data_IF_680909793207
#
_entry.id   IF_680909793207
#
_cell.length_a   1.000
_cell.length_b   1.000
_cell.length_c   1.000
_cell.angle_alpha   90.00
_cell.angle_beta   90.00
_cell.angle_gamma   90.00
#
_symmetry.space_group_name_H-M   'P 1'
#
loop_
_entity.id
_entity.type
_entity.pdbx_description
1 polymer ?
#
# COMPACT_ATOMS: atom_id res chain seq x y z
N UNK A 1 79.42 13.38 37.03
CA UNK A 1 79.19 11.69 37.16
C UNK A 1 77.74 11.24 35.99
N UNK A 2 76.82 12.27 35.65
CA UNK A 2 76.43 11.77 34.61
C UNK A 2 77.14 11.58 32.77
N UNK A 3 77.83 12.63 33.18
CA UNK A 3 78.74 12.85 31.93
C UNK A 3 80.01 12.27 31.55
N UNK A 4 80.40 11.47 32.65
CA UNK A 4 81.30 10.61 32.89
C UNK A 4 81.20 9.23 32.13
N UNK A 5 79.72 9.11 32.41
CA UNK A 5 79.21 7.49 31.70
C UNK A 5 78.71 7.75 29.94
N UNK A 6 78.02 8.66 29.57
CA UNK A 6 78.15 8.95 27.99
C UNK A 6 79.30 8.73 27.14
N UNK A 7 80.51 9.11 28.33
CA UNK A 7 81.64 9.45 27.90
C UNK A 7 82.50 8.49 27.21
N UNK A 8 82.59 7.55 28.55
CA UNK A 8 82.87 5.86 28.84
C UNK A 8 81.87 5.30 27.54
N UNK A 9 80.88 5.18 27.42
CA UNK A 9 80.31 4.51 26.50
C UNK A 9 80.53 5.22 24.94
N UNK A 10 81.02 6.02 24.60
CA UNK A 10 81.38 6.43 23.50
C UNK A 10 82.23 6.09 23.08
N UNK A 11 83.43 6.29 24.15
CA UNK A 11 85.25 6.20 24.43
C UNK A 11 85.66 4.81 23.77
N UNK A 12 84.31 3.80 24.57
CA UNK A 12 84.60 2.38 24.24
C UNK A 12 83.69 1.66 22.81
N UNK A 13 83.13 2.86 22.33
CA UNK A 13 82.78 2.37 21.17
C UNK A 13 83.46 3.53 19.71
N UNK A 14 84.36 4.25 20.29
CA UNK A 14 84.76 4.78 19.36
C UNK A 14 85.29 4.26 18.36
N UNK A 15 86.07 3.76 17.19
CA UNK A 15 86.43 3.14 16.35
C UNK A 15 85.74 1.42 15.87
N UNK A 16 83.89 1.29 16.63
CA UNK A 16 83.75 0.05 16.33
C UNK A 16 82.49 0.73 15.38
N UNK A 17 82.36 2.08 14.98
CA UNK A 17 81.50 2.49 13.85
C UNK A 17 81.65 1.92 12.46
N UNK A 18 83.09 2.50 12.09
CA UNK A 18 83.28 2.40 10.83
C UNK A 18 83.91 1.56 10.26
N UNK A 19 82.86 0.61 10.57
CA UNK A 19 83.41 -0.73 10.51
C UNK A 19 83.28 -0.49 8.47
N UNK A 20 82.41 -0.38 7.95
CA UNK A 20 82.59 -0.46 6.40
C UNK A 20 82.27 0.97 5.80
N UNK A 21 82.42 1.08 4.95
CA UNK A 21 82.27 2.18 4.09
C UNK A 21 81.21 1.41 2.65
N UNK A 22 80.02 2.57 2.63
CA UNK A 22 78.86 2.38 1.86
C UNK A 22 79.42 2.18 0.53
N UNK A 23 78.56 1.32 -0.32
CA UNK A 23 78.94 1.05 -1.45
C UNK A 23 78.78 2.28 -2.21
N UNK A 24 79.88 2.25 -3.27
CA UNK A 24 79.68 3.43 -4.09
C UNK A 24 78.54 3.87 -5.05
N UNK A 25 78.42 5.06 -4.98
CA UNK A 25 76.86 5.50 -5.63
C UNK A 25 75.91 5.47 -4.57
N UNK A 26 76.25 5.21 -3.35
CA UNK A 26 75.15 4.99 -2.37
C UNK A 26 74.51 6.91 -2.08
N UNK A 27 75.09 7.82 -2.16
CA UNK A 27 74.62 9.01 -2.12
C UNK A 27 73.98 9.41 -3.05
N UNK A 28 74.12 8.61 -4.44
CA UNK A 28 73.37 9.50 -5.56
C UNK A 28 71.84 8.63 -5.38
N UNK A 29 71.85 6.86 -5.27
CA UNK A 29 71.02 6.56 -4.92
C UNK A 29 70.20 7.06 -3.60
N UNK A 30 70.29 7.45 -3.01
CA UNK A 30 69.52 8.29 -1.63
C UNK A 30 69.26 9.23 -2.31
N UNK A 31 69.98 10.37 -2.90
CA UNK A 31 69.32 11.40 -3.32
C UNK A 31 68.04 10.83 -4.44
N UNK A 32 68.42 10.18 -5.39
CA UNK A 32 67.15 9.70 -6.16
C UNK A 32 66.14 9.13 -5.35
N UNK A 33 66.19 8.46 -4.46
CA UNK A 33 64.86 7.94 -4.04
C UNK A 33 64.55 8.99 -2.95
N UNK A 34 65.09 10.02 -2.30
CA UNK A 34 64.75 11.19 -1.82
C UNK A 34 63.84 12.09 -3.16
N UNK A 35 64.29 12.07 -3.81
CA UNK A 35 63.32 13.08 -4.97
C UNK A 35 62.62 12.35 -5.44
N UNK A 36 62.11 11.00 -5.00
CA UNK A 36 61.54 10.28 -5.90
C UNK A 36 59.78 9.90 -4.59
N UNK A 37 60.82 10.38 -3.32
CA UNK A 37 59.38 10.49 -2.18
C UNK A 37 58.84 11.42 -2.64
N UNK A 38 59.44 12.84 -3.02
CA UNK A 38 58.55 13.91 -3.30
C UNK A 38 57.89 14.22 -4.52
N UNK A 39 57.70 12.79 -5.58
CA UNK A 39 56.88 12.77 -6.55
C UNK A 39 55.57 12.09 -5.84
N UNK A 40 54.43 12.78 -6.16
CA UNK A 40 53.22 12.57 -5.60
C UNK A 40 52.91 10.96 -5.99
N UNK A 41 52.90 10.25 -5.33
CA UNK A 41 52.17 8.45 -5.51
C UNK A 41 50.54 9.15 -5.78
N UNK A 42 50.61 8.53 -7.12
CA UNK A 42 49.16 9.12 -7.50
C UNK A 42 48.85 7.70 -7.46
N UNK A 43 47.94 7.52 -6.33
CA UNK A 43 47.17 6.08 -6.22
C UNK A 43 45.98 6.42 -6.92
N UNK A 44 45.71 5.51 -8.28
CA UNK A 44 44.89 5.15 -9.52
C UNK A 44 43.95 4.42 -8.20
N UNK A 45 42.69 5.71 -7.83
CA UNK A 45 41.48 5.37 -7.16
C UNK A 45 40.61 4.91 -8.70
N UNK A 46 40.42 3.59 -8.34
CA UNK A 46 40.11 2.39 -9.38
C UNK A 46 38.35 3.10 -9.46
N UNK A 47 37.95 3.43 -10.11
CA UNK A 47 37.04 3.87 -10.52
C UNK A 47 35.58 3.21 -10.29
N UNK A 48 34.87 3.21 -8.95
CA UNK A 48 33.66 2.87 -8.66
C UNK A 48 33.01 2.81 -10.06
N UNK A 49 32.59 1.17 -10.54
CA UNK A 49 31.31 1.48 -11.26
C UNK A 49 30.08 1.48 -11.29
N UNK A 50 29.67 2.55 -11.25
CA UNK A 50 27.82 2.68 -10.31
C UNK A 50 27.05 2.27 -11.29
N UNK A 51 27.49 1.93 -12.96
CA UNK A 51 26.46 1.07 -13.71
C UNK A 51 26.37 -0.11 -13.08
N UNK A 52 26.59 -0.66 -12.31
CA UNK A 52 26.54 -2.18 -12.46
C UNK A 52 25.13 -2.31 -11.29
N UNK A 53 25.48 -1.21 -10.03
CA UNK A 53 24.51 -1.07 -9.26
C UNK A 53 22.69 -0.27 -9.89
N UNK A 54 23.19 0.64 -11.05
CA UNK A 54 22.26 1.13 -11.62
C UNK A 54 21.19 0.37 -12.02
N UNK A 55 22.47 -0.34 -12.85
CA UNK A 55 21.30 -1.38 -14.06
C UNK A 55 20.89 -2.30 -13.05
N UNK A 56 21.07 -2.86 -12.01
CA UNK A 56 20.65 -3.63 -11.31
C UNK A 56 19.40 -3.02 -10.52
N UNK A 57 19.14 -2.10 -9.85
CA UNK A 57 18.20 -1.30 -9.79
C UNK A 57 17.05 -0.75 -10.46
N UNK A 58 17.73 -0.09 -11.79
CA UNK A 58 16.89 0.09 -12.70
C UNK A 58 16.35 -1.31 -13.19
N UNK A 59 16.19 -2.41 -13.51
CA UNK A 59 15.89 -3.68 -13.86
C UNK A 59 14.41 -4.06 -12.72
N UNK A 60 15.13 -4.03 -11.56
CA UNK A 60 14.32 -3.84 -9.95
C UNK A 60 12.77 -3.03 -10.31
N UNK A 61 13.25 -1.77 -10.62
CA UNK A 61 12.34 -0.65 -10.95
C UNK A 61 11.23 -1.42 -11.97
N UNK A 62 11.76 -1.30 -13.02
CA UNK A 62 10.98 -2.14 -14.15
C UNK A 62 10.10 -2.84 -14.02
N UNK A 63 10.43 -4.01 -13.11
CA UNK A 63 10.02 -5.42 -12.80
C UNK A 63 8.62 -4.86 -11.58
N UNK A 64 9.17 -3.96 -10.53
CA UNK A 64 8.36 -3.25 -9.67
C UNK A 64 6.87 -2.64 -10.81
N UNK A 65 7.23 -1.63 -11.56
CA UNK A 65 6.38 -0.67 -12.48
C UNK A 65 5.33 -1.88 -13.35
N UNK A 66 5.72 -2.67 -13.52
CA UNK A 66 5.20 -3.77 -14.41
C UNK A 66 4.19 -4.38 -13.70
N UNK A 67 4.78 -5.25 -12.59
CA UNK A 67 3.92 -5.48 -11.87
C UNK A 67 2.85 -4.37 -11.25
N UNK A 68 3.35 -3.30 -10.36
CA UNK A 68 2.03 -2.75 -10.00
C UNK A 68 1.09 -2.03 -11.02
N UNK A 69 1.40 -2.05 -12.35
CA UNK A 69 0.73 -1.55 -13.60
C UNK A 69 -0.51 -2.45 -13.95
N UNK A 70 0.47 -3.48 -13.46
CA UNK A 70 -0.25 -5.12 -13.93
C UNK A 70 -1.37 -5.17 -13.18
N UNK A 71 -1.55 -4.84 -11.76
CA UNK A 71 -2.55 -5.06 -10.73
C UNK A 71 -3.23 -4.34 -10.94
N UNK A 72 -3.00 -2.56 -10.92
CA UNK A 72 -4.17 -1.63 -11.40
C UNK A 72 -4.78 -1.69 -12.37
N UNK A 73 -4.36 -2.36 -13.35
CA UNK A 73 -4.95 -2.26 -14.99
C UNK A 73 -5.86 -3.74 -14.91
N UNK A 74 -6.38 -4.27 -13.91
CA UNK A 74 -7.67 -5.54 -13.81
C UNK A 74 -8.53 -4.44 -13.81
N UNK A 75 -9.82 -5.02 -14.03
CA UNK A 75 -10.74 -4.07 -14.35
C UNK A 75 -11.65 -4.27 -13.28
N UNK A 76 -12.78 -4.17 -12.39
CA UNK A 76 -13.36 -3.88 -11.51
C UNK A 76 -14.45 -5.43 -11.84
N UNK A 77 -15.04 -5.11 -10.75
CA UNK A 77 -16.50 -6.18 -11.17
C UNK A 77 -17.17 -5.93 -11.97
N UNK A 78 -17.76 -4.31 -11.66
CA UNK A 78 -18.70 -3.31 -12.25
C UNK A 78 -18.12 -2.93 -13.75
N UNK A 79 -17.01 -3.17 -13.54
CA UNK A 79 -16.09 -2.69 -15.19
C UNK A 79 -16.36 -3.64 -16.41
N UNK A 80 -16.43 -5.62 -15.52
CA UNK A 80 -16.10 -6.22 -16.10
C UNK A 80 -17.75 -6.79 -16.32
N UNK A 81 -18.84 -6.37 -15.34
CA UNK A 81 -20.37 -6.25 -15.63
C UNK A 81 -20.58 -5.94 -16.68
N UNK A 82 -20.01 -4.19 -17.06
CA UNK A 82 -20.73 -3.26 -17.80
C UNK A 82 -19.92 -3.78 -19.51
N UNK A 83 -18.90 -4.16 -19.38
CA UNK A 83 -18.35 -5.04 -20.70
C UNK A 83 -19.36 -6.32 -21.05
N UNK A 84 -19.73 -6.95 -20.03
CA UNK A 84 -20.40 -8.17 -20.64
C UNK A 84 -22.20 -7.64 -20.72
N UNK A 85 -22.80 -6.91 -20.00
CA UNK A 85 -24.30 -6.02 -20.06
C UNK A 85 -24.04 -4.84 -19.66
N UNK A 86 -24.03 -3.86 -20.22
CA UNK A 86 -23.87 -2.48 -20.50
C UNK A 86 -25.46 -1.88 -19.89
N UNK A 87 -26.24 -2.60 -20.09
CA UNK A 87 -27.45 -2.64 -19.44
C UNK A 87 -27.83 -3.28 -18.25
N UNK A 88 -27.43 -4.13 -17.37
CA UNK A 88 -27.21 -4.47 -16.07
C UNK A 88 -26.39 -3.35 -15.08
N UNK A 89 -25.55 -2.60 -15.68
CA UNK A 89 -25.00 -1.45 -15.18
C UNK A 89 -25.48 -0.26 -14.98
N UNK A 90 -25.81 0.04 -16.31
CA UNK A 90 -27.18 0.92 -16.00
C UNK A 90 -28.18 1.34 -15.05
N UNK A 91 -28.82 -0.38 -15.16
CA UNK A 91 -29.72 -0.74 -14.09
C UNK A 91 -29.43 -0.78 -12.37
N UNK A 92 -28.07 -0.89 -12.27
CA UNK A 92 -27.25 -1.20 -10.79
C UNK A 92 -27.65 0.85 -10.61
N UNK A 93 -26.59 1.77 -11.75
CA UNK A 93 -26.14 3.12 -11.38
C UNK A 93 -27.70 3.41 -10.88
N UNK A 94 -28.80 3.11 -11.28
CA UNK A 94 -29.95 3.54 -11.13
C UNK A 94 -30.92 3.29 -9.59
N UNK A 95 -31.01 1.76 -9.57
CA UNK A 95 -31.46 1.42 -8.17
C UNK A 95 -30.66 1.52 -7.27
N UNK A 96 -29.25 1.33 -6.92
CA UNK A 96 -28.67 1.49 -6.30
C UNK A 96 -28.79 2.89 -5.53
N UNK A 97 -28.80 4.19 -6.37
CA UNK A 97 -29.33 5.85 -6.15
C UNK A 97 -30.76 5.52 -5.16
N UNK A 98 -31.48 4.21 -5.62
CA UNK A 98 -32.84 4.60 -4.70
C UNK A 98 -32.94 3.95 -3.55
N UNK A 99 -32.04 2.47 -3.84
CA UNK A 99 -31.75 1.85 -2.53
C UNK A 99 -30.92 2.90 -1.38
N UNK A 100 -30.23 3.59 -1.97
CA UNK A 100 -29.19 4.56 -1.29
C UNK A 100 -30.03 5.88 -0.50
N UNK A 101 -31.50 6.45 -0.97
CA UNK A 101 -32.26 6.77 -0.43
C UNK A 101 -33.19 6.66 0.26
N UNK A 102 -33.57 5.36 0.23
CA UNK A 102 -34.96 4.71 0.84
C UNK A 102 -33.96 4.33 2.08
N UNK A 103 -32.44 4.11 2.48
CA UNK A 103 -31.95 3.88 3.64
C UNK A 103 -31.74 5.06 4.23
N UNK A 104 -31.31 5.91 3.46
CA UNK A 104 -31.53 7.47 4.20
C UNK A 104 -32.55 7.67 4.82
N UNK A 105 -33.59 7.59 4.43
CA UNK A 105 -35.32 7.49 4.89
C UNK A 105 -35.45 6.89 5.99
N UNK A 106 -35.12 5.62 5.70
CA UNK A 106 -35.23 4.56 7.38
C UNK A 106 -34.30 4.75 8.12
N UNK A 107 -33.06 5.93 8.07
CA UNK A 107 -32.11 6.18 9.19
C UNK A 107 -32.57 6.64 10.18
N UNK A 108 -33.35 8.47 8.83
CA UNK A 108 -33.86 9.10 9.39
C UNK A 108 -35.22 9.08 10.53
N UNK A 109 -35.60 8.13 10.14
CA UNK A 109 -36.94 7.41 11.20
C UNK A 109 -36.30 6.79 12.53
N UNK A 110 -35.01 6.63 13.06
CA UNK A 110 -34.87 6.08 13.88
C UNK A 110 -35.19 6.57 15.10
N UNK A 111 -36.00 5.89 16.39
CA UNK A 111 -36.01 6.06 17.32
C UNK A 111 -35.90 4.78 18.69
N UNK A 112 -36.18 5.14 19.52
CA UNK A 112 -36.30 3.69 20.43
C UNK A 112 -36.91 2.76 20.42
N UNK A 113 -37.84 2.60 19.92
CA UNK A 113 -39.24 1.92 19.26
C UNK A 113 -38.95 1.45 18.10
N UNK A 114 -37.97 2.11 17.12
CA UNK A 114 -38.07 1.96 16.03
C UNK A 114 -36.76 1.73 15.58
N UNK A 115 -35.66 1.14 16.59
CA UNK A 115 -34.42 0.87 16.25
C UNK A 115 -34.77 -0.46 15.96
N UNK A 116 -35.35 -1.59 16.79
CA UNK A 116 -34.81 -3.13 16.34
C UNK A 116 -35.32 -3.46 14.96
N UNK A 117 -36.27 -2.88 14.62
CA UNK A 117 -36.90 -3.33 13.43
C UNK A 117 -36.15 -2.86 12.44
N UNK A 118 -35.27 -1.64 12.80
CA UNK A 118 -34.19 -0.91 11.83
C UNK A 118 -33.06 -1.57 11.52
N UNK A 119 -32.59 -1.79 12.76
CA UNK A 119 -31.42 -3.08 12.47
C UNK A 119 -31.75 -4.75 11.84
N UNK A 120 -32.23 -4.83 11.78
CA UNK A 120 -32.64 -6.08 11.69
C UNK A 120 -33.22 -5.76 9.98
N UNK A 121 -33.59 -5.00 9.91
CA UNK A 121 -33.86 -4.52 8.00
C UNK A 121 -32.30 -4.26 7.57
N UNK A 122 -31.51 -3.60 8.32
CA UNK A 122 -30.40 -3.07 8.02
C UNK A 122 -29.56 -4.79 7.43
N UNK A 123 -29.51 -5.99 8.93
CA UNK A 123 -28.99 -7.26 8.78
C UNK A 123 -29.37 -7.55 7.15
N UNK A 124 -31.17 -7.79 7.15
CA UNK A 124 -31.46 -8.24 5.54
C UNK A 124 -30.65 -7.53 4.58
N UNK A 125 -30.43 -6.56 4.25
CA UNK A 125 -30.05 -5.92 3.38
C UNK A 125 -28.61 -5.84 2.92
N UNK A 126 -27.92 -6.34 3.94
CA UNK A 126 -26.66 -7.22 3.76
C UNK A 126 -26.38 -8.00 3.04
N UNK A 127 -27.43 -8.88 3.46
CA UNK A 127 -27.69 -10.69 2.88
C UNK A 127 -27.99 -10.18 1.31
N UNK A 128 -28.71 -9.46 0.98
CA UNK A 128 -29.61 -9.30 -0.45
C UNK A 128 -28.10 -8.15 -0.95
N UNK A 129 -27.25 -7.90 -0.54
CA UNK A 129 -26.22 -7.41 -0.92
C UNK A 129 -25.27 -8.26 -1.58
N UNK A 130 -24.87 -9.04 -0.56
CA UNK A 130 -24.09 -10.14 -0.68
C UNK A 130 -24.45 -11.63 -2.03
N UNK A 131 -25.98 -11.24 -1.69
CA UNK A 131 -26.57 -12.36 -3.08
C UNK A 131 -26.40 -11.55 -4.50
N UNK A 132 -26.56 -10.32 -4.20
CA UNK A 132 -26.12 -9.52 -5.94
C UNK A 132 -24.91 -9.56 -5.80
N UNK A 133 -23.76 -9.41 -5.34
CA UNK A 133 -22.31 -9.35 -5.60
C UNK A 133 -22.06 -10.89 -6.44
N UNK A 134 -22.70 -12.07 -6.13
CA UNK A 134 -22.85 -13.22 -6.25
C UNK A 134 -23.60 -13.09 -7.90
N UNK A 135 -24.83 -12.62 -7.60
CA UNK A 135 -25.24 -12.41 -9.36
C UNK A 135 -24.22 -11.71 -10.27
N UNK A 136 -23.34 -10.81 -9.97
CA UNK A 136 -22.30 -10.49 -11.05
C UNK A 136 -21.36 -11.45 -11.14
N UNK A 137 -21.05 -12.00 -9.82
CA UNK A 137 -19.71 -13.05 -10.70
C UNK A 137 -20.65 -14.14 -11.18
N UNK A 138 -21.59 -14.75 -10.78
CA UNK A 138 -21.99 -15.38 -11.99
C UNK A 138 -22.44 -15.01 -13.36
N UNK A 139 -22.96 -14.11 -13.48
CA UNK A 139 -22.44 -13.34 -14.92
C UNK A 139 -21.62 -12.84 -15.68
N UNK A 140 -20.54 -12.84 -14.73
CA UNK A 140 -18.92 -12.64 -15.31
C UNK A 140 -19.02 -14.08 -15.78
N UNK A 141 -19.17 -15.22 -14.90
CA UNK A 141 -18.35 -16.48 -15.10
C UNK A 141 -19.31 -16.83 -16.28
N UNK A 142 -20.53 -16.62 -17.55
CA UNK A 142 -20.91 -16.91 -18.22
C UNK A 142 -21.87 -17.75 -17.81
N UNK A 143 -22.69 -17.61 -16.87
CA UNK A 143 -24.19 -18.28 -16.68
C UNK A 143 -25.08 -17.95 -17.62
N UNK A 144 -26.16 -18.16 -17.18
CA UNK A 144 -27.80 -17.56 -18.16
C UNK A 144 -27.78 -16.35 -17.86
N UNK A 145 -27.00 -15.33 -18.78
CA UNK A 145 -27.26 -14.18 -18.64
C UNK A 145 -28.43 -13.35 -18.54
N UNK A 146 -29.71 -13.87 -19.24
CA UNK A 146 -31.05 -13.59 -19.03
C UNK A 146 -31.56 -14.06 -17.89
N UNK A 147 -31.94 -15.05 -17.10
CA UNK A 147 -32.02 -14.99 -16.24
C UNK A 147 -31.01 -14.84 -14.79
N UNK A 148 -29.76 -14.20 -14.67
CA UNK A 148 -29.16 -13.60 -13.99
C UNK A 148 -29.44 -12.08 -13.86
N UNK A 149 -29.37 -11.36 -14.84
CA UNK A 149 -30.13 -10.77 -15.02
C UNK A 149 -31.52 -10.21 -14.53
N UNK A 150 -32.43 -10.81 -14.63
CA UNK A 150 -33.81 -10.71 -13.76
C UNK A 150 -33.33 -11.07 -12.61
N UNK A 151 -32.76 -12.20 -11.82
CA UNK A 151 -32.73 -12.19 -10.49
C UNK A 151 -32.02 -10.76 -10.25
N UNK A 152 -30.81 -10.22 -11.20
CA UNK A 152 -30.29 -8.83 -10.01
C UNK A 152 -31.51 -8.05 -9.85
N UNK A 153 -32.25 -8.07 -11.53
CA UNK A 153 -33.54 -6.77 -11.02
C UNK A 153 -34.47 -7.15 -10.01
N UNK A 154 -34.55 -8.46 -9.82
CA UNK A 154 -35.36 -9.23 -8.74
C UNK A 154 -34.89 -8.54 -7.41
N UNK A 155 -33.27 -8.70 -7.11
CA UNK A 155 -32.75 -8.22 -5.66
C UNK A 155 -33.41 -6.74 -5.22
N UNK A 156 -32.83 -6.42 -6.31
CA UNK A 156 -33.03 -4.59 -5.93
C UNK A 156 -34.61 -4.03 -5.85
N UNK A 157 -35.58 -5.19 -6.49
CA UNK A 157 -36.78 -4.85 -6.28
C UNK A 157 -37.31 -5.47 -4.85
N UNK A 158 -36.79 -6.59 -4.45
CA UNK A 158 -36.44 -6.89 -2.79
C UNK A 158 -36.06 -6.33 -1.89
N UNK A 159 -35.45 -5.51 -1.73
CA UNK A 159 -34.45 -4.37 -1.51
C UNK A 159 -35.85 -3.22 -1.27
N UNK A 160 -35.51 -2.70 -2.02
CA UNK A 160 -36.72 -1.41 -2.22
C UNK A 160 -38.32 -2.12 -1.53
N UNK A 161 -38.91 -3.31 -1.91
CA UNK A 161 -40.12 -3.40 -1.36
C UNK A 161 -40.01 -3.89 0.32
N UNK A 162 -38.89 -4.33 0.59
CA UNK A 162 -38.61 -4.40 2.11
C UNK A 162 -38.35 -2.98 2.76
N UNK A 163 -37.65 -2.12 2.21
CA UNK A 163 -37.35 -0.84 2.48
C UNK A 163 -38.80 0.13 2.80
N UNK A 164 -39.64 -0.28 2.33
CA UNK A 164 -41.06 0.55 1.99
C UNK A 164 -42.20 -0.15 2.94
N UNK A 165 -41.96 -1.43 3.21
CA UNK A 165 -42.69 -2.10 4.53
C UNK A 165 -41.98 -1.80 5.53
N UNK A 166 -40.77 -1.86 5.66
CA UNK A 166 -40.20 -0.88 7.29
C UNK A 166 -40.52 0.29 7.25
N UNK A 167 -40.61 0.68 6.19
CA UNK A 167 -40.98 2.42 6.38
C UNK A 167 -42.46 2.85 7.08
N UNK A 168 -43.27 1.58 6.04
CA UNK A 168 -44.72 2.11 6.28
C UNK A 168 -45.09 1.24 7.98
N UNK A 169 -43.97 0.35 8.49
CA UNK A 169 -44.71 -0.19 9.65
C UNK A 169 -44.02 0.57 10.92
N UNK A 170 -42.84 1.37 10.79
CA UNK A 170 -42.83 2.66 11.68
C UNK A 170 -43.57 3.50 11.84
N UNK A 171 -44.24 3.55 10.74
CA UNK A 171 -45.29 5.10 10.74
C UNK A 171 -46.14 4.85 11.38
N UNK A 172 -46.99 3.18 11.38
CA UNK A 172 -47.69 2.78 12.31
C UNK A 172 -46.99 2.79 13.45
N UNK A 173 -46.61 2.26 14.06
CA UNK A 173 -45.68 2.43 14.95
C UNK A 173 -45.72 3.88 15.90
N UNK A 174 -45.04 5.05 14.91
CA UNK A 174 -45.26 6.54 15.28
C UNK A 174 -46.83 7.06 16.10
N UNK A 175 -47.51 6.39 14.84
CA UNK A 175 -48.98 6.94 15.17
C UNK A 175 -49.57 6.18 16.52
N UNK A 176 -49.36 5.04 16.83
CA UNK A 176 -49.98 4.63 17.91
C UNK A 176 -49.34 4.89 19.08
N UNK A 177 -48.06 5.38 19.14
CA UNK A 177 -47.70 6.33 20.54
C UNK A 177 -47.93 7.54 20.71
N UNK A 178 -48.27 8.19 19.49
CA UNK A 178 -48.86 9.80 19.75
C UNK A 178 -50.40 9.56 20.42
N UNK A 179 -51.26 8.63 19.62
CA UNK A 179 -52.57 8.47 20.38
C UNK A 179 -52.77 8.01 21.60
N UNK A 180 -51.50 6.79 21.79
CA UNK A 180 -51.86 6.42 23.26
C UNK A 180 -51.84 7.69 24.42
N UNK A 181 -50.37 8.64 24.01
CA UNK A 181 -50.00 9.94 24.56
C UNK A 181 -51.34 10.90 24.94
N UNK A 182 -52.08 11.20 23.63
CA UNK A 182 -53.09 11.80 24.02
C UNK A 182 -54.06 11.55 24.95
N UNK A 183 -54.25 9.80 25.21
CA UNK A 183 -55.40 9.50 26.00
C UNK A 183 -55.27 9.35 27.13
N UNK A 184 -53.50 10.08 27.77
CA UNK A 184 -53.15 9.92 29.22
C UNK A 184 -53.00 11.05 29.47
N UNK A 185 -53.54 12.35 28.38
CA UNK A 185 -53.46 13.50 29.14
C UNK A 185 -54.98 14.24 28.95
N UNK A 186 -55.51 13.76 29.08
CA UNK A 186 -57.22 13.95 29.60
C UNK A 186 -58.07 13.05 30.13
#
# INVERSE_FOLDING_TARGET
MEKDRLKELFDGLEGGFDTREPKAGHQDRFLEKLEQANRTITLHKKKRNWWKPLSIAASVAIISLLAIGGYIARPSLDEQVAQISPEASNTQVYFTSLVEDQVKQLENESSPETQEIINATMSQLEKLETNYEKLETDLINGGNNKLILSAMITNFQTRIDLLQDVINQIEVIKNLKKQNNANFTT
#
